data_IF_550876136929
#
_entry.id   IF_550876136929
#
_cell.length_a   1.000
_cell.length_b   1.000
_cell.length_c   1.000
_cell.angle_alpha   90.00
_cell.angle_beta   90.00
_cell.angle_gamma   90.00
#
_symmetry.space_group_name_H-M   'P 1'
#
loop_
_entity.id
_entity.type
_entity.pdbx_description
1 polymer ?
#
# COMPACT_ATOMS: atom_id res chain seq x y z
N UNK A 1 11.91 27.58 40.52
CA UNK A 1 11.96 26.56 39.09
C UNK A 1 10.33 25.83 38.36
N UNK A 2 10.13 26.51 37.39
CA UNK A 2 8.67 27.31 36.71
C UNK A 2 8.69 26.17 35.61
N UNK A 3 7.77 24.42 36.53
CA UNK A 3 7.42 23.81 34.86
C UNK A 3 6.63 24.49 34.15
N UNK A 4 7.09 24.67 32.79
CA UNK A 4 6.22 25.33 31.81
C UNK A 4 5.29 24.25 31.35
N UNK A 5 3.70 23.83 31.77
CA UNK A 5 2.85 23.52 31.58
C UNK A 5 2.81 23.89 30.24
N UNK A 6 2.55 22.75 29.39
CA UNK A 6 2.25 23.14 27.73
C UNK A 6 0.65 23.42 27.53
N UNK A 7 0.00 24.72 27.09
CA UNK A 7 -1.17 25.19 27.23
C UNK A 7 -1.73 24.94 25.84
N UNK A 8 -3.07 24.56 25.99
CA UNK A 8 -3.61 24.04 24.83
C UNK A 8 -4.54 24.85 24.36
N UNK A 9 -4.34 26.10 24.17
CA UNK A 9 -4.82 27.32 23.20
C UNK A 9 -4.69 26.22 22.06
N UNK A 10 -6.38 26.85 20.89
CA UNK A 10 -6.08 26.45 19.71
C UNK A 10 -5.02 27.57 19.00
N UNK A 11 -4.88 26.90 17.72
CA UNK A 11 -4.17 27.54 16.60
C UNK A 11 -4.48 28.24 16.19
N UNK A 12 -3.29 29.81 16.34
CA UNK A 12 -3.97 31.20 15.69
C UNK A 12 -4.29 31.43 14.38
N UNK A 13 -5.11 32.27 13.83
CA UNK A 13 -5.69 32.70 12.74
C UNK A 13 -4.49 32.17 11.70
N UNK A 14 -4.56 32.24 10.19
CA UNK A 14 -3.55 31.34 9.31
C UNK A 14 -3.39 32.62 8.77
N UNK A 15 -2.10 33.16 8.91
CA UNK A 15 -1.77 34.54 7.77
C UNK A 15 -0.58 34.45 6.95
N UNK A 16 -0.56 34.76 5.78
CA UNK A 16 0.83 34.24 5.67
C UNK A 16 2.24 34.36 6.17
N UNK A 17 2.30 35.15 6.80
CA UNK A 17 3.21 35.48 7.05
C UNK A 17 4.08 34.83 8.90
N UNK A 18 2.77 34.03 9.27
CA UNK A 18 3.12 33.07 10.24
C UNK A 18 3.26 31.55 10.02
N UNK A 19 3.52 31.44 8.90
CA UNK A 19 3.26 29.82 8.37
C UNK A 19 4.22 29.09 8.85
N UNK A 20 5.67 28.93 9.28
CA UNK A 20 6.37 28.08 9.95
C UNK A 20 6.05 28.12 11.51
N UNK A 21 5.30 28.84 11.94
CA UNK A 21 5.03 28.84 13.66
C UNK A 21 3.66 28.27 13.70
N UNK A 22 2.93 28.70 12.32
CA UNK A 22 1.28 28.14 12.41
C UNK A 22 1.17 26.47 12.11
N UNK A 23 2.03 26.05 11.10
CA UNK A 23 2.59 24.63 10.67
C UNK A 23 2.95 23.71 11.71
N UNK A 24 4.08 24.16 12.29
CA UNK A 24 4.22 23.35 13.42
C UNK A 24 3.27 23.15 14.92
N UNK A 25 2.62 24.39 15.09
CA UNK A 25 1.57 24.39 16.36
C UNK A 25 0.42 23.44 15.66
N UNK A 26 -0.06 23.57 14.29
CA UNK A 26 -0.93 22.88 13.57
C UNK A 26 -0.88 21.21 13.56
N UNK A 27 0.28 20.81 13.62
CA UNK A 27 0.95 19.39 13.53
C UNK A 27 0.84 19.33 14.73
N UNK A 28 1.42 19.56 15.69
CA UNK A 28 1.20 19.70 17.44
C UNK A 28 -0.04 19.06 17.76
N UNK A 29 -0.74 20.16 17.52
CA UNK A 29 -2.58 20.02 17.42
C UNK A 29 -3.39 19.09 17.21
N UNK A 30 -3.16 18.47 15.74
CA UNK A 30 -3.62 17.29 14.89
C UNK A 30 -2.96 15.94 15.23
N UNK A 31 -1.66 16.21 15.92
CA UNK A 31 -0.89 15.06 16.65
C UNK A 31 -1.52 14.53 17.39
N UNK A 32 -1.93 15.75 18.97
CA UNK A 32 -2.36 15.32 19.89
C UNK A 32 -3.78 15.00 19.99
N UNK A 33 -4.72 15.70 19.22
CA UNK A 33 -5.45 15.00 19.03
C UNK A 33 -6.36 13.61 18.18
N UNK A 34 -5.22 12.94 18.04
CA UNK A 34 -5.22 11.75 16.86
C UNK A 34 -5.91 12.42 15.18
N UNK A 35 -6.32 13.74 14.71
CA UNK A 35 -6.86 13.83 13.88
C UNK A 35 -5.44 14.18 12.53
N UNK A 36 -4.43 14.17 12.55
CA UNK A 36 -3.47 14.22 11.81
C UNK A 36 -3.60 12.96 10.86
N UNK A 37 -4.41 11.54 11.44
CA UNK A 37 -4.11 10.29 10.69
C UNK A 37 -5.21 10.35 10.11
N UNK A 38 -6.24 11.20 10.26
CA UNK A 38 -8.05 10.99 9.08
C UNK A 38 -7.56 12.40 7.91
N UNK A 39 -6.58 13.13 8.61
CA UNK A 39 -5.97 14.19 6.84
C UNK A 39 -5.42 13.34 6.28
N UNK A 40 -4.45 12.30 6.83
CA UNK A 40 -3.18 11.42 5.96
C UNK A 40 -3.98 10.05 5.12
N UNK A 41 -4.90 9.90 5.41
CA UNK A 41 -6.10 8.49 4.93
C UNK A 41 -7.19 8.97 4.00
N UNK A 42 -7.83 10.63 4.00
CA UNK A 42 -8.55 10.91 3.29
C UNK A 42 -10.45 10.45 4.11
N UNK A 43 -10.72 9.46 5.11
CA UNK A 43 -11.58 9.09 5.30
C UNK A 43 -12.17 10.37 6.26
N UNK A 44 -13.58 10.32 6.50
CA UNK A 44 -14.52 11.25 7.14
C UNK A 44 -13.89 11.03 8.35
N UNK A 45 -13.51 11.80 9.79
CA UNK A 45 -12.95 11.50 11.77
C UNK A 45 -14.68 10.65 11.81
N UNK A 46 -14.32 9.40 12.00
CA UNK A 46 -15.47 8.61 12.72
C UNK A 46 -15.42 9.48 13.90
N UNK A 47 -17.17 9.75 13.86
CA UNK A 47 -17.51 10.08 15.34
C UNK A 47 -17.88 9.14 16.66
N UNK A 48 -16.46 9.23 17.29
CA UNK A 48 -16.47 8.70 18.56
C UNK A 48 -17.68 8.97 19.47
N UNK A 49 -18.07 7.98 19.62
CA UNK A 49 -18.95 7.72 20.73
C UNK A 49 -17.88 7.23 22.14
N UNK A 50 -18.13 7.33 23.53
CA UNK A 50 -17.07 7.91 24.18
C UNK A 50 -16.07 6.72 24.71
N UNK A 51 -15.23 7.22 25.25
CA UNK A 51 -13.64 6.41 25.62
C UNK A 51 -13.58 4.81 25.36
N UNK A 52 -12.22 4.93 24.29
CA UNK A 52 -11.90 3.54 23.78
C UNK A 52 -11.33 2.86 25.66
N UNK A 53 -11.29 1.26 25.73
CA UNK A 53 -10.34 1.20 26.61
C UNK A 53 -9.27 0.95 26.00
N UNK A 54 -7.94 0.86 27.08
CA UNK A 54 -6.99 0.68 26.83
C UNK A 54 -6.45 -0.41 26.14
N UNK A 55 -7.51 -1.59 26.34
CA UNK A 55 -7.31 -2.69 25.56
C UNK A 55 -7.42 -2.47 24.06
N UNK A 56 -8.63 -1.90 23.79
CA UNK A 56 -9.10 -1.49 22.32
C UNK A 56 -8.03 -0.30 21.78
N UNK A 57 -7.23 0.62 22.63
CA UNK A 57 -6.11 1.30 22.28
C UNK A 57 -5.19 0.60 21.74
N UNK A 58 -5.05 -0.41 22.58
CA UNK A 58 -3.73 -1.04 22.09
C UNK A 58 -3.81 -2.21 21.16
N UNK A 59 -5.64 -2.66 21.41
CA UNK A 59 -5.57 -3.55 19.87
C UNK A 59 -5.50 -3.10 18.33
N UNK A 60 -5.98 -1.31 18.65
CA UNK A 60 -6.14 -0.98 17.49
C UNK A 60 -4.40 -0.37 16.79
N UNK A 61 -3.66 -0.36 18.14
CA UNK A 61 -2.18 0.19 18.02
C UNK A 61 -1.73 -1.32 17.40
N UNK A 62 -2.29 -2.62 18.20
CA UNK A 62 -1.35 -3.66 17.47
C UNK A 62 -1.65 -4.39 16.19
N UNK A 63 -2.82 -3.73 15.57
CA UNK A 63 -4.10 -3.45 14.52
C UNK A 63 -3.02 -3.04 12.68
N UNK A 64 -2.16 -1.59 14.35
CA UNK A 64 -1.61 -0.85 12.80
C UNK A 64 0.08 -1.04 12.79
N UNK A 65 0.27 -1.89 13.81
CA UNK A 65 1.85 -1.99 13.70
C UNK A 65 1.94 -3.23 12.97
N UNK A 66 1.51 -3.05 11.92
CA UNK A 66 1.64 -4.53 10.61
C UNK A 66 3.23 -4.35 9.83
N UNK A 67 4.03 -4.66 10.36
CA UNK A 67 5.84 -4.96 10.15
C UNK A 67 5.51 -6.30 10.84
N UNK A 68 6.55 -7.18 9.84
CA UNK A 68 6.80 -8.34 10.22
C UNK A 68 7.46 -8.28 11.93
N UNK A 69 8.21 -6.94 11.64
CA UNK A 69 9.23 -7.09 13.38
C UNK A 69 8.46 -7.02 14.56
N UNK A 70 7.40 -5.95 13.93
CA UNK A 70 6.44 -5.70 15.53
C UNK A 70 5.82 -7.09 15.87
N UNK A 71 5.68 -7.96 15.46
CA UNK A 71 5.00 -9.25 15.76
C UNK A 71 5.92 -10.06 16.83
N UNK A 72 7.11 -9.60 17.21
CA UNK A 72 7.81 -10.25 18.22
C UNK A 72 8.47 -9.47 18.95
N UNK A 73 7.46 -8.38 19.01
CA UNK A 73 8.41 -7.51 20.36
C UNK A 73 8.50 -7.88 21.62
N UNK A 74 6.91 -8.75 21.73
CA UNK A 74 6.74 -9.35 23.11
C UNK A 74 7.84 -10.78 23.49
N UNK A 75 8.35 -10.90 22.03
CA UNK A 75 9.92 -12.04 22.18
C UNK A 75 10.67 -12.00 21.30
N UNK A 76 11.74 -11.04 21.43
CA UNK A 76 12.45 -10.67 20.03
C UNK A 76 13.99 -11.76 20.35
N UNK A 77 14.16 -12.48 19.01
CA UNK A 77 15.27 -13.19 18.80
C UNK A 77 16.32 -12.30 18.22
N UNK A 78 17.62 -13.35 18.14
CA UNK A 78 18.44 -12.77 17.19
C UNK A 78 18.51 -12.47 16.09
N UNK A 79 17.49 -13.48 15.42
CA UNK A 79 17.44 -12.93 14.17
C UNK A 79 16.52 -11.93 13.91
N UNK A 80 15.59 -11.80 14.21
CA UNK A 80 14.59 -10.41 14.54
C UNK A 80 15.07 -8.71 14.79
N UNK A 81 16.46 -9.29 16.07
CA UNK A 81 17.29 -7.73 15.64
C UNK A 81 18.27 -7.94 14.62
N UNK A 82 18.78 -8.62 13.80
CA UNK A 82 19.25 -8.48 12.53
C UNK A 82 18.63 -8.35 11.21
N UNK A 83 17.11 -8.55 11.39
CA UNK A 83 16.16 -8.08 10.39
C UNK A 83 15.61 -6.55 10.66
N UNK A 84 15.38 -6.29 12.10
CA UNK A 84 15.31 -4.79 12.58
C UNK A 84 16.69 -3.85 12.29
N UNK A 85 17.94 -3.81 12.13
CA UNK A 85 19.15 -3.68 12.25
C UNK A 85 19.08 -3.44 10.18
N UNK A 86 19.01 -4.47 9.84
CA UNK A 86 19.19 -4.42 8.42
C UNK A 86 17.94 -3.13 7.86
N UNK A 87 16.63 -2.94 8.25
CA UNK A 87 16.11 -2.22 7.83
C UNK A 87 16.02 -0.44 8.79
N UNK A 88 17.22 -0.28 9.18
CA UNK A 88 17.49 0.74 10.29
C UNK A 88 18.87 1.08 8.88
N UNK A 89 19.45 -0.04 8.74
CA UNK A 89 20.54 0.41 7.67
C UNK A 89 20.52 1.13 6.63
N UNK A 90 19.03 0.35 5.95
CA UNK A 90 18.32 0.43 4.59
C UNK A 90 17.35 1.95 4.01
N UNK A 91 16.95 2.27 5.80
CA UNK A 91 16.64 3.69 6.25
C UNK A 91 17.34 5.09 6.02
N UNK A 92 18.58 4.42 7.09
CA UNK A 92 19.92 5.15 6.87
C UNK A 92 20.43 5.37 5.39
N UNK A 93 20.57 4.40 4.68
CA UNK A 93 21.19 4.49 3.32
C UNK A 93 20.48 4.86 2.19
N UNK A 94 19.47 5.39 2.57
CA UNK A 94 18.24 5.30 1.36
C UNK A 94 17.73 6.73 1.79
N UNK A 95 17.83 7.82 2.70
CA UNK A 95 17.78 9.05 3.21
C UNK A 95 17.62 10.11 1.91
N UNK A 96 18.01 9.88 0.82
CA UNK A 96 18.90 10.74 -0.02
C UNK A 96 17.79 9.97 -1.25
N UNK A 97 17.11 8.70 -1.28
CA UNK A 97 16.68 8.37 -2.09
C UNK A 97 15.08 9.16 -2.51
N UNK A 98 14.54 9.40 -3.61
CA UNK A 98 13.14 10.12 -4.05
C UNK A 98 12.31 9.43 -5.28
N UNK A 99 11.28 9.23 -5.09
CA UNK A 99 10.45 9.03 -6.50
C UNK A 99 10.66 10.23 -7.37
N UNK A 100 11.51 9.50 -8.71
CA UNK A 100 11.80 10.79 -9.87
C UNK A 100 10.78 10.58 -10.71
N UNK A 101 9.90 11.24 -10.86
CA UNK A 101 8.55 11.53 -12.02
C UNK A 101 9.39 12.66 -13.17
N UNK A 102 9.12 12.04 -14.31
CA UNK A 102 9.34 12.42 -15.83
C UNK A 102 8.29 13.30 -16.40
N UNK A 103 8.09 14.09 -16.90
CA UNK A 103 7.07 14.42 -17.75
C UNK A 103 6.98 12.87 -19.03
N UNK A 104 5.22 12.55 -18.92
CA UNK A 104 5.52 12.01 -20.60
C UNK A 104 4.10 12.28 -20.29
N UNK A 105 3.63 12.00 -21.85
CA UNK A 105 2.79 12.09 -22.79
C UNK A 105 1.44 11.51 -22.70
N UNK A 106 1.75 10.50 -22.15
CA UNK A 106 1.22 9.01 -21.58
C UNK A 106 0.60 8.93 -20.14
N UNK A 107 -0.23 8.96 -19.92
CA UNK A 107 -0.92 8.78 -18.75
C UNK A 107 -1.79 7.43 -18.56
N UNK A 108 -1.61 6.46 -18.87
CA UNK A 108 -2.28 5.60 -18.58
C UNK A 108 -1.68 4.63 -17.62
N UNK A 109 -3.16 4.00 -16.68
CA UNK A 109 -3.05 4.15 -15.74
C UNK A 109 -2.74 2.66 -15.62
N UNK A 110 -1.28 2.04 -14.78
CA UNK A 110 -1.20 0.56 -15.22
C UNK A 110 -0.95 -0.08 -13.74
N UNK A 111 -1.31 -1.18 -13.12
CA UNK A 111 -1.44 -1.79 -12.00
C UNK A 111 -0.93 -3.37 -11.93
N UNK A 112 -0.28 -3.75 -11.11
CA UNK A 112 0.62 -4.71 -10.74
C UNK A 112 -0.10 -5.57 -9.19
N UNK A 113 -0.33 -6.76 -9.01
CA UNK A 113 -0.52 -7.61 -8.05
C UNK A 113 -0.28 -8.55 -7.71
N UNK A 114 0.36 -8.77 -6.82
CA UNK A 114 1.00 -10.18 -6.48
C UNK A 114 0.60 -10.65 -4.74
N UNK A 115 0.90 -11.92 -4.99
CA UNK A 115 0.78 -12.45 -3.35
C UNK A 115 2.09 -14.00 -2.42
N UNK A 116 2.51 -13.54 -1.91
CA UNK A 116 3.77 -14.14 -1.26
C UNK A 116 3.60 -15.69 -0.92
N UNK A 117 2.07 -15.81 -1.21
CA UNK A 117 1.61 -17.58 -0.59
C UNK A 117 2.01 -18.19 0.43
N UNK A 118 1.73 -18.21 1.74
CA UNK A 118 2.10 -19.51 2.64
C UNK A 118 3.55 -18.84 2.88
N UNK A 119 4.01 -17.34 3.12
CA UNK A 119 5.36 -17.37 3.42
C UNK A 119 5.56 -17.53 5.44
N UNK A 120 4.47 -17.30 5.92
CA UNK A 120 4.06 -16.95 7.23
C UNK A 120 3.83 -18.60 7.68
N UNK A 121 4.91 -19.08 7.97
CA UNK A 121 4.83 -20.58 9.20
C UNK A 121 4.04 -20.89 10.65
N UNK A 122 3.33 -19.39 11.03
CA UNK A 122 2.92 -19.61 11.48
C UNK A 122 1.58 -19.41 12.17
N UNK A 123 0.94 -18.50 10.92
CA UNK A 123 -0.75 -18.84 10.68
C UNK A 123 -0.84 -19.00 9.60
N UNK A 124 0.12 -19.60 8.54
CA UNK A 124 0.02 -19.63 6.90
C UNK A 124 -1.05 -18.52 6.36
N UNK A 125 -0.62 -17.47 6.83
CA UNK A 125 -1.56 -16.35 6.03
C UNK A 125 -0.60 -15.72 5.21
N UNK A 126 -0.99 -15.45 4.02
CA UNK A 126 0.00 -14.54 3.35
C UNK A 126 -0.58 -12.84 3.03
N UNK A 127 0.98 -12.56 2.60
CA UNK A 127 0.55 -10.88 2.00
C UNK A 127 0.24 -10.46 0.75
N UNK A 128 -0.57 -9.90 0.67
CA UNK A 128 -1.03 -9.08 -0.77
C UNK A 128 -0.59 -7.72 -0.79
N UNK A 129 0.03 -7.48 -1.65
CA UNK A 129 0.63 -6.47 -2.58
C UNK A 129 -0.26 -5.47 -4.01
N UNK A 130 -0.33 -4.58 -3.84
CA UNK A 130 -0.35 -4.22 -5.41
C UNK A 130 0.44 -3.14 -5.78
N UNK A 131 0.39 -2.29 -6.51
CA UNK A 131 1.58 -1.31 -6.81
C UNK A 131 0.45 -0.70 -8.62
N UNK A 132 0.54 0.39 -8.43
CA UNK A 132 -0.36 1.31 -9.62
C UNK A 132 0.61 2.67 -10.10
N UNK A 133 1.23 2.50 -11.15
CA UNK A 133 1.58 3.73 -12.38
C UNK A 133 0.86 4.52 -12.50
N UNK A 134 1.53 5.87 -12.95
CA UNK A 134 0.58 6.88 -13.54
C UNK A 134 1.62 7.46 -14.20
N UNK A 135 1.73 8.13 -15.72
CA UNK A 135 2.67 8.40 -16.35
C UNK A 135 4.15 7.58 -16.17
N UNK A 136 5.20 8.34 -15.69
CA UNK A 136 6.49 8.30 -15.61
C UNK A 136 7.22 6.88 -14.21
N UNK A 137 6.17 6.88 -13.38
CA UNK A 137 6.34 6.54 -12.12
C UNK A 137 4.82 6.31 -11.49
N UNK A 138 5.46 5.13 -10.26
CA UNK A 138 4.25 4.61 -9.14
C UNK A 138 3.95 5.62 -8.23
N UNK A 139 3.10 5.62 -8.42
CA UNK A 139 2.42 6.47 -7.35
C UNK A 139 1.11 6.11 -5.92
N UNK A 140 1.05 4.84 -5.72
CA UNK A 140 0.01 4.56 -5.30
C UNK A 140 0.23 2.77 -5.23
N UNK A 141 0.62 1.93 -3.84
CA UNK A 141 0.51 0.69 -3.81
C UNK A 141 0.39 0.78 -2.29
N UNK A 142 0.42 -0.67 -1.93
CA UNK A 142 -0.42 -1.29 -0.72
C UNK A 142 0.34 -2.43 -0.35
N UNK A 143 0.91 -2.70 0.64
CA UNK A 143 1.12 -4.09 1.26
C UNK A 143 0.38 -4.39 2.49
N UNK A 144 -0.74 -5.73 2.66
CA UNK A 144 -1.62 -6.28 3.73
C UNK A 144 -2.03 -7.65 3.88
N UNK A 145 -0.91 -7.94 5.14
CA UNK A 145 -1.62 -9.61 5.67
C UNK A 145 -2.70 -9.85 4.96
N UNK A 146 -3.10 -10.70 4.53
CA UNK A 146 -4.40 -11.33 4.87
C UNK A 146 -5.05 -11.68 5.54
N UNK A 147 -6.29 -11.37 6.01
CA UNK A 147 -7.17 -11.59 6.92
C UNK A 147 -8.07 -13.41 6.90
N UNK A 148 -7.64 -13.77 5.92
CA UNK A 148 -8.03 -15.48 5.52
C UNK A 148 -7.30 -16.11 4.81
N UNK A 149 -6.83 -17.23 5.47
CA UNK A 149 -6.50 -18.38 5.21
C UNK A 149 -6.24 -18.94 3.59
N UNK A 150 -6.52 -18.75 2.49
CA UNK A 150 -6.46 -19.40 1.30
C UNK A 150 -5.81 -20.68 1.18
N UNK A 151 -7.11 -21.68 0.56
CA UNK A 151 -6.74 -23.28 0.27
C UNK A 151 -5.52 -23.59 -0.79
N UNK A 152 -5.57 -22.44 -1.98
CA UNK A 152 -4.54 -22.19 -3.06
C UNK A 152 -3.98 -21.55 -3.55
N UNK A 153 -2.81 -21.37 -3.94
CA UNK A 153 -2.52 -20.45 -4.58
C UNK A 153 -3.03 -19.66 -5.59
N UNK A 154 -3.99 -20.22 -6.17
CA UNK A 154 -4.43 -19.28 -7.37
C UNK A 154 -5.60 -18.56 -6.71
N UNK A 155 -5.85 -18.86 -5.17
CA UNK A 155 -7.01 -18.52 -4.74
C UNK A 155 -6.47 -17.15 -3.82
N UNK A 156 -5.53 -16.92 -3.34
CA UNK A 156 -4.46 -16.30 -2.96
C UNK A 156 -4.39 -14.74 -3.49
N UNK A 157 -3.40 -15.27 -4.76
CA UNK A 157 -3.57 -14.53 -5.76
C UNK A 157 -5.02 -13.79 -6.91
N UNK A 158 -5.92 -14.13 -7.31
CA UNK A 158 -7.11 -13.96 -7.15
C UNK A 158 -8.07 -12.67 -6.01
N UNK A 159 -7.47 -13.22 -4.72
CA UNK A 159 -7.73 -12.19 -3.73
C UNK A 159 -7.03 -10.85 -3.64
N UNK A 160 -5.76 -11.18 -4.13
CA UNK A 160 -4.62 -9.58 -4.06
C UNK A 160 -5.22 -9.31 -5.64
N UNK A 161 -5.83 -9.67 -6.67
CA UNK A 161 -6.31 -9.03 -7.38
C UNK A 161 -7.74 -8.84 -7.76
N UNK A 162 -8.18 -9.04 -6.69
CA UNK A 162 -9.27 -8.85 -6.37
C UNK A 162 -9.56 -7.19 -5.68
N UNK A 163 -8.65 -7.25 -4.91
CA UNK A 163 -8.14 -5.80 -4.10
C UNK A 163 -7.50 -4.98 -5.05
N UNK A 164 -6.65 -4.97 -5.94
CA UNK A 164 -5.80 -4.45 -6.71
C UNK A 164 -7.11 -3.76 -7.66
N UNK A 165 -8.25 -4.67 -8.27
CA UNK A 165 -9.17 -3.92 -8.95
C UNK A 165 -10.30 -3.06 -8.65
N UNK A 166 -10.55 -3.14 -7.02
CA UNK A 166 -11.16 -2.47 -6.66
C UNK A 166 -10.26 -0.84 -6.28
N UNK A 167 -8.88 -1.19 -6.29
CA UNK A 167 -8.50 0.11 -5.83
C UNK A 167 -8.05 0.65 -7.38
N UNK A 168 -8.04 -0.16 -8.27
CA UNK A 168 -8.13 0.69 -9.71
C UNK A 168 -9.42 1.44 -10.15
N UNK A 169 -10.85 0.89 -9.93
CA UNK A 169 -11.91 1.52 -10.24
C UNK A 169 -11.85 2.84 -8.93
N UNK A 170 -11.69 2.94 -8.06
CA UNK A 170 -11.33 3.96 -7.50
C UNK A 170 -10.38 5.18 -7.91
N UNK A 171 -9.47 4.87 -8.36
CA UNK A 171 -8.42 5.52 -8.91
C UNK A 171 -8.86 6.00 -10.18
N UNK A 172 -9.53 5.62 -11.10
CA UNK A 172 -10.00 6.03 -12.34
C UNK A 172 -11.06 6.78 -11.59
N UNK A 173 -11.72 6.82 -11.35
CA UNK A 173 -12.84 8.22 -10.64
C UNK A 173 -12.19 9.33 -10.02
N UNK A 174 -10.95 9.20 -9.41
CA UNK A 174 -10.41 10.23 -9.24
C UNK A 174 -9.40 10.87 -10.02
N UNK A 175 -8.84 9.97 -10.97
CA UNK A 175 -8.29 10.53 -12.49
C UNK A 175 -9.25 11.28 -13.28
N UNK A 176 -10.52 10.77 -13.23
CA UNK A 176 -11.71 11.48 -13.87
C UNK A 176 -11.78 12.61 -13.82
N UNK A 177 -11.92 13.08 -12.14
CA UNK A 177 -12.25 13.98 -11.62
C UNK A 177 -10.84 15.05 -11.50
N UNK A 178 -9.67 15.00 -11.97
CA UNK A 178 -8.75 15.33 -12.07
C UNK A 178 -8.70 16.13 -13.78
N UNK A 179 -9.44 15.11 -14.72
CA UNK A 179 -9.50 15.63 -16.07
C UNK A 179 -8.67 14.99 -16.67
N UNK A 180 -8.45 13.32 -16.40
CA UNK A 180 -7.56 12.22 -16.69
C UNK A 180 -8.19 11.10 -16.80
N UNK A 181 -9.37 11.23 -17.30
CA UNK A 181 -10.45 10.33 -17.84
C UNK A 181 -9.74 9.18 -18.57
N UNK A 182 -9.35 7.58 -18.04
CA UNK A 182 -9.35 6.63 -18.79
C UNK A 182 -10.16 5.88 -19.47
N UNK A 183 -10.15 6.44 -20.68
CA UNK A 183 -10.69 5.94 -22.02
C UNK A 183 -11.11 3.96 -22.09
N UNK A 184 -9.51 3.38 -21.62
CA UNK A 184 -9.48 2.21 -22.15
C UNK A 184 -9.38 1.42 -20.47
N UNK A 185 -9.99 0.04 -20.45
CA UNK A 185 -9.33 -0.68 -19.30
C UNK A 185 -8.27 -0.51 -18.85
N UNK A 186 -8.04 -0.35 -17.27
CA UNK A 186 -6.53 -0.04 -16.86
C UNK A 186 -5.71 -1.51 -16.69
N UNK A 187 -5.01 -1.81 -17.22
CA UNK A 187 -4.15 -2.88 -17.30
C UNK A 187 -3.87 -3.46 -15.89
N UNK A 188 -4.16 -4.69 -15.50
CA UNK A 188 -3.77 -5.33 -14.57
C UNK A 188 -2.75 -6.35 -14.58
N UNK A 189 -1.48 -6.44 -14.37
CA UNK A 189 -0.48 -7.75 -14.36
C UNK A 189 -0.74 -8.56 -13.37
N UNK A 190 -0.84 -9.75 -13.36
CA UNK A 190 -0.48 -10.64 -12.23
C UNK A 190 0.38 -11.70 -12.77
N UNK A 191 1.03 -13.27 -12.28
CA UNK A 191 1.72 -13.40 -12.40
C UNK A 191 0.92 -15.21 -12.72
N UNK A 192 0.33 -15.39 -11.60
CA UNK A 192 -0.41 -16.52 -11.73
C UNK A 192 -2.01 -17.11 -13.05
N UNK A 193 -1.43 -17.55 -14.09
CA UNK A 193 -2.28 -17.90 -15.16
C UNK A 193 -3.34 -18.71 -14.56
N UNK A 194 -3.48 -19.34 -13.68
CA UNK A 194 -4.56 -20.11 -12.89
C UNK A 194 -5.30 -18.62 -12.54
N UNK A 195 -5.22 -17.72 -11.96
CA UNK A 195 -6.02 -17.02 -11.18
C UNK A 195 -6.83 -16.41 -12.39
N UNK A 196 -5.69 -15.99 -13.48
CA UNK A 196 -6.27 -14.80 -14.60
C UNK A 196 -7.34 -16.13 -15.49
N UNK A 197 -7.03 -17.18 -15.80
CA UNK A 197 -7.72 -18.31 -15.81
C UNK A 197 -9.36 -18.17 -15.37
N UNK A 198 -9.47 -18.06 -14.10
CA UNK A 198 -10.35 -17.97 -13.26
C UNK A 198 -11.14 -16.22 -13.08
N UNK A 199 -10.96 -15.89 -13.36
CA UNK A 199 -11.31 -14.07 -13.51
C UNK A 199 -11.63 -14.00 -15.27
N UNK A 200 -11.15 -14.81 -15.95
CA UNK A 200 -11.73 -14.78 -17.39
C UNK A 200 -12.71 -15.66 -17.26
N UNK A 201 -13.16 -17.05 -17.17
CA UNK A 201 -13.95 -17.99 -16.87
C UNK A 201 -14.84 -18.30 -16.08
N UNK A 202 -16.32 -18.21 -16.09
CA UNK A 202 -17.50 -17.88 -15.04
C UNK A 202 -18.09 -19.15 -14.70
N UNK A 203 -17.18 -20.31 -15.35
CA UNK A 203 -17.47 -21.60 -14.86
C UNK A 203 -17.38 -22.65 -14.02
N UNK A 204 -16.32 -21.97 -12.69
CA UNK A 204 -16.12 -22.80 -11.50
C UNK A 204 -15.32 -21.92 -10.71
N UNK A 205 -15.34 -22.38 -9.00
CA UNK A 205 -15.05 -22.39 -8.34
C UNK A 205 -16.15 -20.95 -7.28
N UNK A 206 -16.80 -21.88 -6.52
CA UNK A 206 -17.38 -21.53 -5.38
C UNK A 206 -17.48 -22.11 -4.08
N UNK A 207 -16.83 -22.39 -3.34
CA UNK A 207 -17.09 -23.01 -1.76
C UNK A 207 -17.36 -22.24 -1.04
N UNK A 208 -17.19 -20.37 -0.65
CA UNK A 208 -17.34 -20.19 0.16
C UNK A 208 -18.01 -18.58 -0.19
N UNK A 209 -18.91 -18.02 0.38
CA UNK A 209 -19.65 -16.59 -0.20
C UNK A 209 -18.61 -15.18 -0.35
N UNK A 210 -17.84 -15.40 0.78
CA UNK A 210 -17.04 -14.17 0.83
C UNK A 210 -15.69 -14.09 -0.36
N UNK A 211 -15.82 -15.33 -1.04
CA UNK A 211 -15.02 -15.38 -2.17
C UNK A 211 -15.78 -15.30 -3.75
N UNK A 212 -16.74 -15.34 -3.52
CA UNK A 212 -17.66 -15.67 -4.37
C UNK A 212 -18.20 -14.00 -4.82
N UNK A 213 -18.12 -13.52 -3.73
CA UNK A 213 -18.28 -11.70 -3.66
C UNK A 213 -17.08 -11.15 -4.77
N UNK A 214 -15.58 -11.53 -4.46
CA UNK A 214 -14.59 -11.16 -5.19
C UNK A 214 -14.59 -11.66 -6.63
N UNK A 215 -14.90 -13.04 -6.67
CA UNK A 215 -15.01 -13.16 -7.98
C UNK A 215 -15.88 -12.68 -8.72
N UNK A 216 -17.05 -12.29 -8.37
CA UNK A 216 -17.92 -11.68 -8.94
C UNK A 216 -17.35 -9.84 -9.23
N UNK A 217 -17.25 -9.31 -8.51
CA UNK A 217 -16.24 -8.09 -8.29
C UNK A 217 -15.32 -7.77 -9.86
N UNK A 218 -14.26 -8.91 -9.86
CA UNK A 218 -13.31 -9.18 -11.05
C UNK A 218 -13.67 -9.42 -12.25
N UNK A 219 -14.84 -9.77 -12.58
CA UNK A 219 -15.50 -10.42 -13.76
C UNK A 219 -15.95 -9.35 -14.22
N UNK A 220 -16.88 -8.98 -13.19
CA UNK A 220 -17.69 -7.42 -13.71
C UNK A 220 -16.80 -6.37 -14.37
N UNK A 221 -15.64 -6.05 -13.36
CA UNK A 221 -14.70 -4.98 -13.99
C UNK A 221 -13.97 -5.61 -15.15
N UNK A 222 -14.21 -6.88 -15.37
CA UNK A 222 -13.25 -6.75 -17.35
C UNK A 222 -14.53 -7.23 -17.85
N UNK A 223 -15.95 -7.36 -17.89
CA UNK A 223 -16.87 -7.25 -18.70
C UNK A 223 -17.22 -5.80 -18.78
N UNK A 224 -17.13 -5.00 -18.45
CA UNK A 224 -17.87 -3.63 -18.65
C UNK A 224 -15.70 -2.78 -18.72
N UNK A 225 -15.48 -3.61 -19.25
CA UNK A 225 -13.97 -3.01 -19.52
C UNK A 225 -13.56 -1.93 -18.65
N UNK A 226 -13.43 -1.74 -17.40
CA UNK A 226 -12.49 -1.43 -15.96
C UNK A 226 -11.60 -1.75 -15.82
N UNK A 227 -11.13 -2.61 -16.48
CA UNK A 227 -9.96 -3.81 -16.22
C UNK A 227 -9.93 -4.30 -17.75
N UNK A 228 -8.47 -4.57 -17.66
CA UNK A 228 -7.73 -5.56 -18.23
C UNK A 228 -6.57 -6.62 -17.85
N UNK A 229 -7.22 -7.62 -17.44
CA UNK A 229 -5.89 -8.50 -16.92
C UNK A 229 -5.04 -8.95 -17.65
N UNK A 230 -4.01 -8.67 -17.59
CA UNK A 230 -2.40 -9.56 -18.58
C UNK A 230 -1.10 -10.28 -16.82
N UNK A 231 -0.85 -11.36 -17.73
CA UNK A 231 -0.12 -12.12 -17.26
C UNK A 231 1.15 -11.14 -17.64
N UNK A 232 1.99 -11.34 -16.40
CA UNK A 232 3.72 -10.75 -16.30
C UNK A 232 4.64 -11.62 -15.24
N UNK A 233 5.72 -11.87 -16.11
CA UNK A 233 6.28 -12.39 -15.36
C UNK A 233 6.74 -12.48 -14.19
N UNK A 234 7.04 -13.51 -13.70
CA UNK A 234 7.83 -13.08 -12.09
C UNK A 234 9.14 -12.38 -12.00
N UNK A 235 9.54 -12.08 -13.03
CA UNK A 235 11.01 -11.32 -13.33
C UNK A 235 10.37 -10.02 -13.04
N UNK A 236 9.40 -9.28 -13.85
CA UNK A 236 9.06 -8.16 -14.36
C UNK A 236 7.84 -7.87 -13.32
N UNK A 237 7.59 -8.69 -11.93
CA UNK A 237 6.46 -8.42 -11.18
C UNK A 237 6.88 -7.46 -10.01
N UNK A 238 6.36 -6.04 -10.14
CA UNK A 238 6.87 -4.90 -9.43
C UNK A 238 5.73 -5.38 -8.02
N UNK A 239 4.79 -5.89 -8.28
CA UNK A 239 3.98 -6.19 -6.82
C UNK A 239 5.02 -6.88 -5.58
N UNK A 240 5.84 -7.64 -6.58
CA UNK A 240 6.84 -8.40 -5.41
C UNK A 240 7.83 -8.06 -4.23
N UNK A 241 8.26 -6.28 -4.46
CA UNK A 241 8.78 -5.91 -3.52
C UNK A 241 7.92 -5.90 -2.32
N UNK A 242 6.41 -5.86 -2.33
CA UNK A 242 5.21 -5.51 -1.57
C UNK A 242 5.26 -6.73 -0.95
N UNK A 243 5.26 -8.18 -1.57
CA UNK A 243 4.87 -9.14 -0.34
C UNK A 243 6.08 -10.12 -0.06
N UNK A 244 7.12 -10.15 -0.66
CA UNK A 244 8.32 -11.07 -0.70
C UNK A 244 9.13 -10.28 0.22
N UNK A 245 10.36 -11.55 0.51
CA UNK A 245 11.59 -11.30 1.11
C UNK A 245 12.53 -11.36 -0.01
N UNK A 246 12.98 -10.63 -0.37
CA UNK A 246 13.78 -10.27 -1.94
C UNK A 246 15.04 -9.88 -1.55
N UNK A 247 15.87 -11.09 -2.59
CA UNK A 247 17.60 -11.20 -2.76
C UNK A 247 17.90 -9.46 -2.95
N UNK A 248 19.15 -8.64 -2.43
CA UNK A 248 19.19 -7.84 -3.19
C UNK A 248 19.55 -7.23 -4.44
N UNK A 249 20.11 -8.30 -5.29
CA UNK A 249 20.17 -7.39 -6.98
C UNK A 249 18.48 -7.53 -7.36
N UNK A 250 17.49 -8.40 -7.03
CA UNK A 250 16.02 -8.12 -7.34
C UNK A 250 15.43 -7.17 -6.72
N UNK A 251 15.85 -6.66 -5.26
CA UNK A 251 15.60 -5.58 -4.83
C UNK A 251 15.53 -4.49 -5.25
N UNK A 252 17.00 -4.35 -5.81
CA UNK A 252 17.13 -2.79 -6.20
C UNK A 252 16.83 -2.95 -7.81
N UNK A 253 16.39 -3.67 -8.49
CA UNK A 253 16.47 -3.90 -9.84
C UNK A 253 14.66 -3.46 -9.71
N UNK A 254 14.24 -4.04 -8.89
CA UNK A 254 12.59 -3.48 -8.63
C UNK A 254 11.95 -1.97 -8.18
N UNK A 255 13.12 -2.22 -7.38
CA UNK A 255 13.27 -0.29 -6.51
C UNK A 255 13.74 0.62 -7.41
N UNK A 256 14.92 0.28 -8.89
CA UNK A 256 14.66 1.25 -10.02
C UNK A 256 13.68 0.93 -10.55
N UNK A 257 12.66 0.28 -11.39
CA UNK A 257 11.71 -0.01 -11.95
C UNK A 257 10.04 0.88 -11.33
N UNK A 258 10.53 0.54 -9.71
CA UNK A 258 9.87 1.87 -9.10
C UNK A 258 9.98 3.44 -9.15
N UNK A 259 10.97 3.86 -9.78
CA UNK A 259 12.05 4.70 -10.27
C UNK A 259 12.39 5.67 -8.62
N UNK A 260 12.49 4.90 -7.69
CA UNK A 260 13.31 5.54 -6.71
C UNK A 260 14.86 5.81 -6.89
N UNK A 261 15.11 6.71 -7.09
CA UNK A 261 16.41 7.01 -7.44
C UNK A 261 17.26 7.77 -6.23
N UNK A 262 18.51 7.75 -6.31
CA UNK A 262 19.40 9.18 -5.43
C UNK A 262 20.19 9.67 -5.97
N UNK A 263 19.98 11.05 -5.09
CA UNK A 263 20.50 12.24 -5.71
C UNK A 263 21.90 12.45 -5.70
N UNK A 264 22.76 11.71 -6.11
CA UNK A 264 24.62 11.15 -5.86
C UNK A 264 24.81 10.83 -7.08
N UNK A 265 23.82 10.35 -8.07
CA UNK A 265 24.26 10.70 -9.50
C UNK A 265 24.34 12.07 -10.34
N UNK A 266 25.27 12.53 -10.55
CA UNK A 266 25.36 13.73 -11.48
C UNK A 266 25.20 12.99 -12.67
N UNK A 267 24.17 12.94 -13.13
CA UNK A 267 23.37 12.36 -14.58
C UNK A 267 23.48 13.99 -15.70
N UNK A 268 24.56 14.27 -16.03
CA UNK A 268 24.53 15.20 -17.12
C UNK A 268 23.48 15.61 -18.03
N UNK A 269 22.70 16.41 -17.71
CA UNK A 269 21.62 16.98 -18.96
C UNK A 269 21.60 16.40 -20.52
#
# INVERSE_FOLDING_TARGET
MALSGFNTSAPSVFTSENYAIWSVKMMSYLKAFSLWEAMEIGEEPVQRHANPTLAQIRQFEEDKAKSLLSRFMQNPTQTHFAAAKRVLRYIRGTVECRLKFTRKDCHDLIGYSDNDWAEDTDDSKSTRGYCFSFGSGIFSWNSKKQEVVAQSSAEVEYIAAAAATNHAIWLRKVLQDLGFEQVKGTILFIDNKSAISIAQNPVQYGRTKHIKVKYHAIRDAIKYEKIEVKHCGTDIQLADIFTKSLGKDKFMFLRSELRICSLNTKEVC
#
